data_IF_190401436954
#
_entry.id   IF_190401436954
#
_cell.length_a   1.000
_cell.length_b   1.000
_cell.length_c   1.000
_cell.angle_alpha   90.00
_cell.angle_beta   90.00
_cell.angle_gamma   90.00
#
_symmetry.space_group_name_H-M   'P 1'
#
loop_
_entity.id
_entity.type
_entity.pdbx_description
1 polymer ?
#
# COMPACT_ATOMS: atom_id res chain seq x y z
N UNK A 1 -9.02 -20.09 -15.68
CA UNK A 1 -9.92 -18.99 -15.20
C UNK A 1 -10.48 -19.87 -13.41
N UNK A 2 -9.41 -19.53 -13.04
CA UNK A 2 -9.46 -20.26 -11.53
C UNK A 2 -9.76 -19.08 -10.68
N UNK A 3 -10.88 -19.49 -10.16
CA UNK A 3 -11.73 -18.52 -8.91
C UNK A 3 -10.76 -17.85 -8.31
N UNK A 4 -10.91 -16.05 -8.64
CA UNK A 4 -10.19 -15.10 -7.53
C UNK A 4 -10.80 -15.78 -6.24
N UNK A 5 -10.44 -16.25 -5.59
CA UNK A 5 -10.34 -15.58 -4.15
C UNK A 5 -9.96 -14.29 -3.87
N UNK A 6 -11.01 -13.57 -3.84
CA UNK A 6 -11.17 -12.37 -3.88
C UNK A 6 -10.97 -12.02 -2.36
N UNK A 7 -10.18 -11.73 -1.73
CA UNK A 7 -9.64 -11.11 0.09
C UNK A 7 -11.02 -10.68 0.03
N UNK A 8 -12.47 -10.86 0.82
CA UNK A 8 -13.01 -9.88 1.09
C UNK A 8 -12.86 -8.97 1.53
N UNK A 9 -11.85 -8.14 1.15
CA UNK A 9 -11.38 -6.67 2.09
C UNK A 9 -11.58 -6.80 3.38
N UNK A 10 -11.47 -6.90 4.35
CA UNK A 10 -12.00 -6.80 5.87
C UNK A 10 -13.05 -5.61 5.70
N UNK A 11 -12.98 -4.82 5.20
CA UNK A 11 -14.25 -3.91 4.41
C UNK A 11 -15.51 -5.01 4.64
N UNK A 12 -15.33 -5.42 3.50
CA UNK A 12 -16.75 -6.19 2.95
C UNK A 12 -17.10 -7.40 3.65
N UNK A 13 -16.30 -8.18 4.66
CA UNK A 13 -16.48 -8.92 5.92
C UNK A 13 -17.06 -8.26 6.81
N UNK A 14 -16.67 -7.14 7.13
CA UNK A 14 -17.13 -6.19 8.02
C UNK A 14 -18.83 -5.48 7.86
N UNK A 15 -18.55 -5.31 6.14
CA UNK A 15 -19.96 -4.31 5.71
C UNK A 15 -20.67 -5.20 5.56
N UNK A 16 -20.48 -6.72 5.24
CA UNK A 16 -21.36 -7.82 4.85
C UNK A 16 -22.01 -8.32 6.54
N UNK A 17 -21.57 -8.05 7.48
CA UNK A 17 -21.85 -8.47 8.95
C UNK A 17 -22.92 -7.20 9.36
N UNK A 18 -22.57 -5.82 9.67
CA UNK A 18 -23.32 -5.22 9.50
C UNK A 18 -25.07 -5.52 8.52
N UNK A 19 -24.49 -5.27 7.09
CA UNK A 19 -25.75 -5.19 6.45
C UNK A 19 -26.92 -6.18 6.63
N UNK A 20 -26.20 -7.58 7.49
CA UNK A 20 -26.66 -8.27 8.11
C UNK A 20 -27.53 -8.73 9.38
N UNK A 21 -27.26 -7.94 10.21
CA UNK A 21 -26.55 -7.92 11.51
C UNK A 21 -28.12 -7.67 12.33
N UNK A 22 -29.21 -8.24 11.42
CA UNK A 22 -30.65 -7.79 12.48
C UNK A 22 -31.16 -9.39 11.80
N UNK A 23 -31.25 -9.56 10.58
CA UNK A 23 -31.50 -10.94 10.35
C UNK A 23 -30.32 -12.40 10.69
N UNK A 24 -29.27 -11.99 11.21
CA UNK A 24 -28.35 -12.96 12.40
C UNK A 24 -28.62 -13.32 13.61
N UNK A 25 -29.32 -11.68 14.18
CA UNK A 25 -29.64 -11.50 15.62
C UNK A 25 -30.75 -12.19 15.77
N UNK A 26 -31.99 -12.07 15.06
CA UNK A 26 -32.51 -13.15 14.42
C UNK A 26 -32.91 -14.53 14.42
N UNK A 27 -31.90 -14.70 13.42
CA UNK A 27 -31.61 -16.23 13.10
C UNK A 27 -30.89 -17.42 14.49
N UNK A 28 -30.27 -16.18 14.76
CA UNK A 28 -29.25 -16.54 16.22
C UNK A 28 -30.43 -16.97 17.60
N UNK A 29 -30.94 -16.04 18.02
CA UNK A 29 -32.57 -15.67 19.07
C UNK A 29 -33.10 -16.91 18.53
N UNK A 30 -33.69 -17.58 17.35
CA UNK A 30 -34.24 -18.51 16.93
C UNK A 30 -34.29 -19.84 17.52
N UNK A 31 -32.48 -20.22 16.83
CA UNK A 31 -31.53 -21.39 17.03
C UNK A 31 -31.40 -21.53 18.46
N UNK A 32 -31.33 -20.11 19.20
CA UNK A 32 -30.89 -20.66 20.62
C UNK A 32 -32.10 -20.77 21.41
N UNK A 33 -33.41 -20.53 21.03
CA UNK A 33 -34.57 -20.81 21.26
C UNK A 33 -35.09 -22.27 20.88
N UNK A 34 -34.79 -22.99 20.11
CA UNK A 34 -35.18 -24.07 19.48
C UNK A 34 -34.19 -25.41 19.92
N UNK A 35 -32.74 -24.93 19.65
CA UNK A 35 -31.81 -26.10 19.83
C UNK A 35 -30.79 -25.65 20.75
N UNK A 36 -30.66 -24.34 21.58
CA UNK A 36 -29.89 -23.89 22.62
C UNK A 36 -28.35 -24.45 22.66
N UNK A 37 -27.72 -24.67 21.16
CA UNK A 37 -26.57 -24.59 20.87
C UNK A 37 -25.57 -23.79 21.53
N UNK A 38 -24.71 -23.97 22.35
CA UNK A 38 -23.55 -23.06 23.19
C UNK A 38 -22.77 -21.79 22.14
N UNK A 39 -22.68 -22.02 20.48
CA UNK A 39 -22.02 -21.65 19.68
C UNK A 39 -22.92 -20.03 19.73
N UNK A 40 -24.07 -20.50 19.33
CA UNK A 40 -25.08 -19.59 18.64
C UNK A 40 -25.47 -18.33 19.81
N UNK A 41 -25.84 -19.39 20.79
CA UNK A 41 -25.65 -18.08 22.44
C UNK A 41 -24.44 -17.35 22.34
N UNK A 42 -23.46 -17.57 22.03
CA UNK A 42 -22.26 -16.83 22.10
C UNK A 42 -21.94 -16.01 20.91
N UNK A 43 -22.78 -16.51 20.12
CA UNK A 43 -22.71 -15.35 18.82
C UNK A 43 -23.60 -14.61 18.77
N UNK A 44 -24.90 -14.72 19.47
CA UNK A 44 -26.16 -13.67 20.16
C UNK A 44 -25.43 -13.03 20.83
N UNK A 45 -24.63 -13.53 21.90
CA UNK A 45 -24.54 -12.42 22.97
C UNK A 45 -23.64 -11.15 22.41
N UNK A 46 -22.83 -11.66 21.27
CA UNK A 46 -21.61 -10.63 20.64
C UNK A 46 -22.34 -9.83 19.62
N UNK A 47 -23.36 -9.78 19.06
CA UNK A 47 -23.92 -9.57 18.20
C UNK A 47 -25.18 -8.48 18.64
N UNK A 48 -25.68 -8.44 20.27
CA UNK A 48 -26.35 -7.91 20.40
C UNK A 48 -25.40 -6.98 21.92
N UNK A 49 -23.96 -7.00 21.78
CA UNK A 49 -22.96 -6.55 23.10
C UNK A 49 -23.03 -4.87 21.99
N UNK A 50 -23.29 -3.90 23.08
CA UNK A 50 -23.18 -2.65 22.34
C UNK A 50 -21.48 -2.13 22.06
N UNK A 51 -20.60 -2.78 22.67
CA UNK A 51 -19.51 -2.37 22.51
C UNK A 51 -18.94 -3.25 21.19
N UNK A 52 -19.05 -4.26 20.88
CA UNK A 52 -18.82 -5.00 19.69
C UNK A 52 -19.65 -4.22 18.30
N UNK A 53 -20.89 -3.65 18.29
CA UNK A 53 -21.67 -3.07 17.64
C UNK A 53 -21.28 -1.97 17.01
N UNK A 54 -20.17 -1.06 18.40
CA UNK A 54 -20.31 0.29 18.24
C UNK A 54 -18.64 0.03 17.68
N UNK A 55 -18.12 -1.11 17.90
CA UNK A 55 -16.59 -1.01 17.42
C UNK A 55 -16.46 -1.54 15.79
N UNK A 56 -17.51 -2.19 15.81
CA UNK A 56 -17.50 -2.63 14.09
C UNK A 56 -18.46 -1.76 13.53
N UNK A 57 -19.48 -1.00 13.72
CA UNK A 57 -19.73 -0.06 12.65
C UNK A 57 -18.31 1.32 12.32
N UNK A 58 -17.33 1.80 13.51
CA UNK A 58 -16.48 2.61 13.58
C UNK A 58 -15.52 1.69 12.78
N UNK A 59 -15.03 0.23 12.54
CA UNK A 59 -14.03 -0.19 11.97
C UNK A 59 -14.63 -0.35 10.39
N UNK A 60 -15.89 -0.44 10.05
CA UNK A 60 -16.87 0.06 9.02
C UNK A 60 -16.41 0.99 8.14
N UNK A 61 -16.31 2.01 8.78
CA UNK A 61 -15.59 3.69 8.82
C UNK A 61 -14.18 3.68 8.40
N UNK A 62 -13.72 2.76 8.87
CA UNK A 62 -12.20 3.22 8.94
C UNK A 62 -11.71 2.01 7.78
N UNK A 63 -12.35 0.93 7.75
CA UNK A 63 -11.57 -0.31 6.49
C UNK A 63 -12.31 0.55 5.18
N UNK A 64 -13.42 1.27 5.27
CA UNK A 64 -13.79 1.93 3.89
C UNK A 64 -13.02 2.87 3.43
N UNK A 65 -12.40 3.86 3.99
CA UNK A 65 -11.55 4.90 3.71
C UNK A 65 -10.30 4.11 3.32
N UNK A 66 -9.52 2.85 4.13
CA UNK A 66 -8.59 2.47 4.07
C UNK A 66 -8.43 1.03 2.41
N UNK A 67 -9.95 0.77 1.92
CA UNK A 67 -9.93 0.04 1.36
C UNK A 67 -9.73 1.19 -0.31
N UNK A 68 -10.02 2.43 0.31
CA UNK A 68 -9.75 3.57 -1.19
C UNK A 68 -8.53 3.37 -1.28
N UNK A 69 -7.79 3.87 -0.29
CA UNK A 69 -6.53 4.31 -0.33
C UNK A 69 -6.11 2.81 -1.45
N UNK A 70 -5.96 1.67 -0.42
CA UNK A 70 -5.27 0.22 -1.24
C UNK A 70 -5.71 0.40 -2.71
N UNK A 71 -6.69 0.53 -2.97
CA UNK A 71 -7.04 1.10 -4.68
C UNK A 71 -6.46 1.66 -5.18
N UNK A 72 -6.37 3.12 -4.61
CA UNK A 72 -5.29 4.23 -5.15
C UNK A 72 -4.18 3.61 -5.18
N UNK A 73 -3.55 2.72 -4.20
CA UNK A 73 -1.81 2.56 -4.43
C UNK A 73 -1.98 1.19 -5.41
N UNK A 74 -2.85 0.84 -5.96
CA UNK A 74 -2.94 -0.06 -6.91
C UNK A 74 -3.04 -0.08 -8.00
N UNK A 75 -3.15 1.70 -8.34
CA UNK A 75 -2.95 2.55 -9.87
C UNK A 75 -2.02 2.48 -10.43
N UNK A 76 -1.58 1.92 -11.87
CA UNK A 76 -0.30 1.82 -12.41
C UNK A 76 0.11 3.61 -12.42
N UNK A 77 1.87 3.47 -12.01
CA UNK A 77 2.60 4.87 -12.16
C UNK A 77 2.35 5.90 -11.11
N UNK A 78 1.83 5.02 -9.90
CA UNK A 78 1.86 6.67 -8.38
C UNK A 78 3.18 6.65 -8.22
N UNK A 79 3.83 7.64 -7.85
CA UNK A 79 4.87 8.65 -7.48
C UNK A 79 5.15 7.97 -6.17
N UNK A 80 6.13 7.70 -5.24
CA UNK A 80 6.06 7.83 -3.58
C UNK A 80 5.49 8.93 -3.38
N UNK A 81 6.01 10.17 -3.98
CA UNK A 81 5.22 11.02 -3.03
C UNK A 81 3.54 11.94 -2.96
N UNK A 82 2.74 10.78 -4.70
CA UNK A 82 1.34 10.89 -4.92
C UNK A 82 1.05 9.97 -3.66
N UNK A 83 1.38 8.64 -3.47
CA UNK A 83 1.31 7.70 -2.45
C UNK A 83 1.19 8.20 -0.93
N UNK A 84 2.25 8.96 -0.41
CA UNK A 84 2.55 9.55 0.50
C UNK A 84 1.54 10.57 0.28
N UNK A 85 1.10 11.50 -0.20
CA UNK A 85 0.02 12.80 -0.13
C UNK A 85 -1.16 12.03 0.04
N UNK A 86 -1.46 10.71 -0.45
CA UNK A 86 -2.96 10.13 -0.42
C UNK A 86 -2.98 9.60 1.23
N UNK A 87 -1.97 9.41 1.20
CA UNK A 87 -1.75 8.27 2.86
C UNK A 87 -1.75 9.92 3.81
N UNK A 88 -1.49 11.07 3.63
CA UNK A 88 -1.30 11.73 4.59
C UNK A 88 -2.66 12.24 4.60
N UNK A 89 -3.06 12.18 3.55
CA UNK A 89 -4.71 13.00 3.64
C UNK A 89 -5.69 12.23 3.94
N UNK A 90 -5.53 10.77 4.34
CA UNK A 90 -6.21 9.74 5.02
C UNK A 90 -6.34 9.55 7.06
N UNK A 91 -4.42 10.23 7.01
CA UNK A 91 -4.32 10.28 8.25
C UNK A 91 -4.85 11.67 8.68
N UNK A 92 -4.77 12.12 7.92
CA UNK A 92 -5.42 13.91 8.43
C UNK A 92 -7.22 13.85 8.82
N UNK A 93 -7.52 12.97 7.37
CA UNK A 93 -8.53 12.61 8.09
C UNK A 93 -9.39 11.86 9.07
N UNK A 94 -8.50 10.77 9.66
CA UNK A 94 -8.89 9.93 10.70
C UNK A 94 -8.42 10.88 12.09
N UNK A 95 -7.37 11.58 11.88
CA UNK A 95 -7.00 12.55 13.08
C UNK A 95 -7.59 13.46 13.71
N UNK A 96 -8.41 14.28 12.26
CA UNK A 96 -9.34 15.35 12.55
C UNK A 96 -10.67 14.71 13.00
N UNK A 97 -11.16 13.53 12.69
CA UNK A 97 -12.33 13.01 12.97
C UNK A 97 -12.79 12.45 14.42
N UNK A 98 -11.60 11.55 14.92
CA UNK A 98 -11.51 10.40 15.89
C UNK A 98 -9.87 10.72 16.96
N UNK A 99 -9.08 11.52 16.27
CA UNK A 99 -8.28 11.77 17.48
C UNK A 99 -7.89 12.91 17.84
N UNK A 100 -8.98 13.94 17.38
CA UNK A 100 -8.83 15.70 17.71
C UNK A 100 -9.53 15.92 18.97
N UNK A 101 -9.45 16.99 19.85
CA UNK A 101 -10.28 17.43 20.70
C UNK A 101 -11.25 16.86 21.30
N UNK A 102 -12.44 16.59 20.30
CA UNK A 102 -13.25 15.80 20.14
C UNK A 102 -13.44 14.75 19.14
N UNK A 103 -14.36 13.95 19.86
CA UNK A 103 -14.08 13.00 18.66
C UNK A 103 -15.82 13.13 17.87
N UNK A 104 -15.68 13.47 16.52
CA UNK A 104 -16.74 13.86 15.67
C UNK A 104 -17.57 11.99 14.93
N UNK A 105 -18.46 11.30 15.59
CA UNK A 105 -18.76 9.97 15.36
C UNK A 105 -19.38 10.15 13.95
N UNK A 106 -19.51 9.26 12.88
CA UNK A 106 -20.47 9.44 11.75
C UNK A 106 -21.74 9.26 12.27
N UNK A 107 -23.02 9.25 10.94
CA UNK A 107 -24.24 9.11 11.41
C UNK A 107 -24.19 7.50 11.75
N UNK A 108 -23.84 6.53 11.39
CA UNK A 108 -24.16 5.35 11.38
C UNK A 108 -23.50 5.23 13.07
N UNK A 109 -22.37 5.70 13.49
CA UNK A 109 -21.99 5.07 14.74
C UNK A 109 -22.99 6.01 15.97
N UNK A 110 -23.42 7.24 15.70
CA UNK A 110 -24.12 7.78 16.25
C UNK A 110 -25.43 7.26 16.83
N UNK A 111 -26.03 6.67 15.39
CA UNK A 111 -27.39 5.95 16.07
C UNK A 111 -27.38 4.76 16.20
N UNK A 112 -26.00 4.00 16.32
CA UNK A 112 -26.07 2.76 17.34
C UNK A 112 -25.50 3.21 18.09
N UNK A 113 -24.93 4.38 18.86
CA UNK A 113 -24.42 4.96 20.48
C UNK A 113 -25.96 5.24 21.32
N UNK A 114 -26.96 5.75 20.22
CA UNK A 114 -28.25 6.69 21.11
C UNK A 114 -28.88 6.11 21.70
N UNK A 115 -28.84 4.34 21.66
CA UNK A 115 -29.74 3.57 22.69
C UNK A 115 -28.78 3.39 24.38
N UNK A 116 -28.10 4.22 24.36
CA UNK A 116 -26.95 3.53 25.30
C UNK A 116 -26.40 4.90 26.38
N UNK A 117 -26.69 6.05 25.85
CA UNK A 117 -26.78 7.01 25.96
C UNK A 117 -25.19 7.37 26.72
N UNK A 118 -24.53 7.48 25.26
CA UNK A 118 -22.92 7.23 25.12
C UNK A 118 -21.97 5.99 26.48
N UNK A 119 -22.27 5.52 26.87
CA UNK A 119 -22.09 4.58 28.40
C UNK A 119 -20.75 3.78 27.78
N UNK A 120 -20.76 3.56 26.59
CA UNK A 120 -19.89 2.79 25.74
C UNK A 120 -18.62 3.20 25.76
N UNK A 121 -17.33 1.96 26.20
CA UNK A 121 -16.55 2.57 26.12
C UNK A 121 -15.29 2.46 24.71
N UNK A 122 -15.00 3.74 24.41
CA UNK A 122 -14.18 3.92 23.08
C UNK A 122 -13.27 3.93 23.03
N UNK A 123 -12.56 3.67 23.70
CA UNK A 123 -11.02 3.66 24.19
C UNK A 123 -10.02 2.68 23.54
N UNK A 124 -10.54 1.68 23.14
CA UNK A 124 -9.94 0.78 22.02
C UNK A 124 -9.67 0.78 20.98
N UNK A 125 -10.81 1.45 20.36
CA UNK A 125 -11.21 1.85 19.09
C UNK A 125 -10.55 3.41 18.47
N UNK A 126 -10.53 4.23 19.59
CA UNK A 126 -9.52 5.03 19.23
C UNK A 126 -7.95 4.79 19.18
N UNK A 127 -7.62 3.97 20.04
CA UNK A 127 -6.28 2.96 20.06
C UNK A 127 -6.05 2.37 18.96
N UNK A 128 -6.33 2.00 18.75
CA UNK A 128 -6.40 1.32 17.68
C UNK A 128 -6.53 2.25 15.96
N UNK A 129 -7.23 3.35 15.88
CA UNK A 129 -7.27 4.31 15.12
C UNK A 129 -5.61 4.64 15.32
N UNK A 130 -5.11 5.14 16.14
CA UNK A 130 -4.11 6.17 16.60
C UNK A 130 -2.71 5.10 15.77
N UNK A 131 -3.16 3.96 16.45
CA UNK A 131 -1.76 3.07 15.85
C UNK A 131 -1.98 2.87 14.17
N UNK A 132 -3.29 3.25 14.05
CA UNK A 132 -2.93 3.15 12.53
C UNK A 132 -2.65 3.90 11.62
N UNK A 133 -2.69 4.98 12.33
CA UNK A 133 -2.23 6.69 11.67
C UNK A 133 -0.25 6.55 11.44
N UNK A 134 -0.29 5.91 12.55
CA UNK A 134 1.12 6.19 12.81
C UNK A 134 1.99 4.76 12.20
N UNK A 135 1.36 3.35 12.39
CA UNK A 135 1.49 2.68 11.20
C UNK A 135 1.85 2.89 9.68
N UNK A 136 0.81 3.50 9.34
CA UNK A 136 0.16 4.13 7.84
C UNK A 136 1.25 5.00 7.68
N UNK A 137 1.73 6.11 8.98
CA UNK A 137 2.89 7.19 8.68
C UNK A 137 4.36 6.27 8.59
N UNK A 138 5.05 5.87 9.37
CA UNK A 138 5.95 4.78 8.82
C UNK A 138 6.46 4.61 7.80
N UNK A 139 5.68 4.26 6.77
CA UNK A 139 5.39 3.37 5.76
C UNK A 139 6.21 4.29 4.77
N UNK A 140 6.10 5.66 5.15
CA UNK A 140 6.81 6.84 4.02
C UNK A 140 8.01 7.45 4.87
N UNK A 141 8.94 6.95 5.02
CA UNK A 141 10.44 7.92 6.14
C UNK A 141 10.24 9.30 5.11
N UNK A 142 10.29 10.25 5.64
CA UNK A 142 10.64 11.63 5.55
C UNK A 142 11.58 11.87 4.54
N UNK A 143 12.61 11.15 4.83
CA UNK A 143 14.23 11.28 4.19
C UNK A 143 13.92 10.87 2.75
N UNK A 144 13.44 9.66 2.97
CA UNK A 144 13.20 8.42 1.18
C UNK A 144 12.31 9.62 0.36
N UNK A 145 11.41 10.28 0.86
CA UNK A 145 10.33 11.32 0.48
C UNK A 145 11.29 12.59 -0.31
N UNK A 146 12.12 13.10 0.81
CA UNK A 146 13.14 14.24 0.28
C UNK A 146 13.86 13.48 -1.08
N UNK A 147 14.44 12.44 -1.19
CA UNK A 147 15.34 11.81 -1.60
C UNK A 147 14.82 11.58 -3.47
N UNK A 148 13.36 11.28 -3.31
CA UNK A 148 12.47 10.68 -4.63
C UNK A 148 12.10 11.84 -5.03
N UNK A 149 11.49 12.97 -4.27
CA UNK A 149 10.96 14.56 -4.93
C UNK A 149 11.94 15.16 -6.20
N UNK A 150 13.54 14.57 -6.21
CA UNK A 150 13.85 14.57 -7.73
C UNK A 150 13.63 14.23 -8.95
N UNK A 151 12.40 13.37 -8.81
CA UNK A 151 11.74 12.64 -10.08
C UNK A 151 10.55 13.27 -10.00
N UNK A 152 10.09 13.94 -9.24
CA UNK A 152 8.28 14.41 -9.33
C UNK A 152 8.05 15.12 -9.98
N UNK A 153 6.95 15.02 -10.90
CA UNK A 153 6.76 16.12 -12.04
C UNK A 153 6.59 17.40 -11.55
N UNK A 154 5.53 17.27 -11.00
CA UNK A 154 5.16 18.79 -10.17
C UNK A 154 6.87 19.70 -9.88
N UNK A 155 7.56 18.80 -9.07
CA UNK A 155 8.60 19.69 -8.31
C UNK A 155 9.85 19.71 -9.21
N UNK A 156 9.87 19.10 -10.57
CA UNK A 156 10.65 19.06 -11.94
C UNK A 156 10.07 20.62 -12.88
N UNK A 157 8.37 20.63 -12.78
CA UNK A 157 8.22 21.85 -13.62
C UNK A 157 7.55 22.84 -12.53
N UNK A 158 8.34 23.80 -11.73
CA UNK A 158 7.82 24.97 -10.60
C UNK A 158 7.75 26.06 -11.28
N UNK A 159 6.89 27.21 -10.95
CA UNK A 159 6.82 28.42 -11.54
C UNK A 159 7.78 29.17 -11.88
N UNK A 160 9.02 28.72 -11.06
CA UNK A 160 10.97 29.33 -11.39
C UNK A 160 11.63 28.02 -11.99
N UNK A 161 12.24 27.87 -12.68
CA UNK A 161 13.12 26.81 -13.35
C UNK A 161 14.33 26.80 -12.18
N UNK A 162 14.39 26.04 -11.48
CA UNK A 162 15.80 26.03 -10.62
C UNK A 162 16.60 24.73 -11.17
N UNK A 163 17.91 25.27 -11.64
CA UNK A 163 18.77 24.45 -12.31
C UNK A 163 19.93 23.94 -11.12
N UNK A 164 19.56 24.06 -9.53
CA UNK A 164 20.30 23.17 -8.48
C UNK A 164 19.15 22.28 -7.87
N UNK A 165 17.72 22.46 -8.13
CA UNK A 165 16.86 21.76 -7.73
C UNK A 165 17.11 19.87 -7.83
N UNK A 166 17.05 19.25 -6.76
CA UNK A 166 17.24 17.67 -6.93
C UNK A 166 18.63 17.17 -7.44
N UNK A 167 19.41 17.86 -7.43
CA UNK A 167 21.15 17.51 -7.38
C UNK A 167 21.83 16.53 -5.99
N UNK A 168 20.98 17.19 -5.03
CA UNK A 168 21.69 16.72 -3.96
C UNK A 168 20.79 15.78 -3.75
N UNK A 169 19.62 15.65 -3.36
CA UNK A 169 18.63 14.06 -3.46
C UNK A 169 19.52 13.17 -4.31
N UNK A 170 19.35 13.56 -5.95
CA UNK A 170 20.21 12.35 -6.69
C UNK A 170 21.32 11.85 -6.04
N UNK A 171 22.22 12.90 -5.07
CA UNK A 171 23.51 12.22 -4.60
C UNK A 171 23.20 11.45 -3.31
N UNK A 172 22.04 11.61 -2.71
CA UNK A 172 21.73 10.57 -1.57
C UNK A 172 21.25 9.48 -2.30
N UNK A 173 20.83 9.51 -3.41
CA UNK A 173 20.23 8.04 -3.90
C UNK A 173 21.18 7.07 -4.11
N UNK A 174 22.43 8.11 -4.89
CA UNK A 174 23.34 7.38 -5.57
C UNK A 174 24.36 6.18 -4.18
N UNK A 175 24.22 7.63 -3.18
CA UNK A 175 24.96 6.91 -1.94
C UNK A 175 24.07 5.41 -1.29
N UNK A 176 22.90 5.48 -1.08
CA UNK A 176 21.80 4.66 -1.22
C UNK A 176 22.01 3.62 -1.40
N UNK A 177 21.90 3.38 -2.89
CA UNK A 177 21.73 2.48 -3.83
C UNK A 177 23.61 1.87 -4.10
N UNK A 178 24.16 3.04 -4.44
CA UNK A 178 25.31 1.93 -4.40
C UNK A 178 25.89 0.72 -4.69
N UNK A 179 25.56 -0.11 -3.75
CA UNK A 179 25.80 -1.45 -3.39
C UNK A 179 24.79 -2.48 -4.58
N UNK A 180 23.71 -1.91 -4.72
CA UNK A 180 22.67 -2.78 -5.42
C UNK A 180 22.77 -2.46 -6.66
N UNK A 181 23.27 -1.20 -7.01
CA UNK A 181 23.68 -0.66 -8.74
C UNK A 181 24.73 -1.36 -8.96
N UNK A 182 25.76 -1.60 -8.47
CA UNK A 182 27.01 -1.87 -8.95
C UNK A 182 27.85 -1.04 -9.11
N UNK A 183 28.16 0.33 -8.28
CA UNK A 183 28.40 1.62 -9.19
C UNK A 183 29.34 1.91 -8.58
N UNK A 184 30.49 2.11 -9.51
CA UNK A 184 32.08 2.74 -9.16
C UNK A 184 31.92 3.26 -8.19
N UNK A 185 33.14 2.98 -7.40
CA UNK A 185 33.20 4.01 -5.97
C UNK A 185 33.82 5.45 -6.52
N UNK A 186 34.45 5.55 -7.38
CA UNK A 186 35.28 6.81 -7.84
C UNK A 186 34.50 7.90 -8.05
N UNK A 187 34.53 9.50 -8.18
CA UNK A 187 33.94 10.21 -8.42
C UNK A 187 33.61 10.55 -9.67
N UNK A 188 33.99 9.85 -10.65
CA UNK A 188 33.69 10.37 -12.08
C UNK A 188 32.10 9.67 -12.45
N UNK A 189 31.55 8.45 -11.84
CA UNK A 189 30.37 8.26 -12.31
C UNK A 189 29.29 9.02 -11.62
N UNK A 190 29.83 10.01 -10.28
CA UNK A 190 29.11 10.85 -10.03
C UNK A 190 28.75 12.03 -10.40
N UNK A 191 29.54 12.74 -11.22
CA UNK A 191 29.86 13.54 -12.22
C UNK A 191 28.91 13.46 -13.09
N UNK A 192 28.92 12.77 -13.28
CA UNK A 192 28.50 11.57 -14.69
C UNK A 192 27.05 11.97 -14.78
N UNK A 193 26.74 10.90 -13.63
CA UNK A 193 24.86 11.07 -12.96
C UNK A 193 24.27 12.49 -12.84
N UNK A 194 25.10 13.29 -12.44
CA UNK A 194 24.79 14.60 -12.06
C UNK A 194 24.63 15.27 -13.46
N UNK A 195 25.38 15.30 -14.09
CA UNK A 195 25.22 15.95 -15.49
C UNK A 195 24.39 14.92 -16.34
N UNK A 196 24.05 14.11 -16.13
CA UNK A 196 22.89 13.73 -16.91
C UNK A 196 21.48 14.19 -16.49
N UNK A 197 21.12 13.89 -15.13
CA UNK A 197 20.38 14.71 -14.09
C UNK A 197 20.22 16.22 -14.57
N UNK A 198 21.40 16.83 -14.80
CA UNK A 198 20.78 18.47 -15.53
C UNK A 198 20.35 18.45 -16.72
N UNK A 199 20.68 17.42 -17.49
CA UNK A 199 20.25 17.58 -19.16
C UNK A 199 19.01 16.55 -19.16
N UNK A 200 18.31 15.99 -18.26
CA UNK A 200 17.17 15.41 -17.91
C UNK A 200 16.06 16.02 -17.47
N UNK A 201 16.37 17.00 -16.51
CA UNK A 201 15.44 18.11 -16.13
C UNK A 201 15.20 18.88 -16.85
N UNK A 202 15.80 19.60 -18.13
CA UNK A 202 15.69 20.26 -19.40
C UNK A 202 15.03 19.41 -20.23
N UNK A 203 15.16 18.58 -20.71
CA UNK A 203 14.37 17.97 -21.88
C UNK A 203 13.40 17.22 -20.89
N UNK A 204 12.78 16.76 -19.82
CA UNK A 204 11.20 16.45 -19.41
C UNK A 204 10.83 17.63 -19.38
N UNK A 205 10.95 18.73 -19.02
CA UNK A 205 10.19 20.15 -19.06
C UNK A 205 9.93 20.39 -20.28
N UNK A 206 10.94 20.76 -21.03
CA UNK A 206 10.32 21.08 -22.45
C UNK A 206 9.49 19.96 -22.83
N UNK A 207 9.55 18.69 -22.71
CA UNK A 207 8.45 17.77 -23.22
C UNK A 207 6.96 17.91 -22.77
N UNK A 208 7.29 17.99 -21.24
CA UNK A 208 5.81 18.93 -20.63
C UNK A 208 5.40 19.67 -21.63
N UNK A 209 6.11 20.72 -21.38
CA UNK A 209 5.32 22.05 -22.33
C UNK A 209 5.04 21.70 -23.42
N UNK A 210 5.57 20.93 -24.35
CA UNK A 210 5.05 20.37 -25.47
C UNK A 210 3.64 19.50 -25.30
N UNK A 211 3.54 18.76 -24.41
CA UNK A 211 2.51 18.20 -23.98
C UNK A 211 2.74 16.59 -24.25
N UNK A 212 4.40 16.27 -24.34
CA UNK A 212 3.95 14.60 -24.95
C UNK A 212 4.46 13.84 -23.62
N UNK A 213 5.10 14.66 -22.85
CA UNK A 213 5.27 13.76 -21.11
C UNK A 213 3.63 14.34 -20.55
N UNK A 214 2.72 13.78 -20.25
CA UNK A 214 1.68 14.07 -19.08
C UNK A 214 1.40 13.12 -17.74
N UNK A 215 2.35 12.04 -18.03
CA UNK A 215 2.16 11.47 -16.38
C UNK A 215 3.43 10.91 -16.02
N UNK A 216 3.33 10.59 -14.90
CA UNK A 216 4.74 9.65 -14.56
C UNK A 216 4.54 8.62 -15.31
N UNK A 217 4.35 7.97 -15.58
CA UNK A 217 4.25 6.66 -16.99
C UNK A 217 4.85 7.35 -17.86
N UNK A 218 4.52 8.14 -18.70
CA UNK A 218 4.70 8.84 -19.73
C UNK A 218 6.68 9.20 -19.56
N UNK A 219 6.90 9.76 -18.17
CA UNK A 219 8.53 10.13 -18.07
C UNK A 219 9.16 9.00 -17.86
N UNK A 220 8.72 8.10 -17.09
CA UNK A 220 9.36 6.66 -16.89
C UNK A 220 9.89 6.24 -18.15
N UNK A 221 8.92 6.10 -19.14
CA UNK A 221 8.82 5.03 -20.14
C UNK A 221 10.02 6.23 -21.42
N UNK A 222 10.09 7.11 -21.34
CA UNK A 222 11.02 8.22 -21.95
C UNK A 222 12.07 7.70 -21.33
N UNK A 223 12.37 7.89 -20.19
CA UNK A 223 13.70 7.87 -19.59
C UNK A 223 14.43 6.40 -20.16
N UNK A 224 13.41 5.55 -19.75
CA UNK A 224 14.05 4.05 -20.00
C UNK A 224 14.41 3.61 -21.15
N UNK A 225 13.57 4.32 -22.19
CA UNK A 225 14.87 4.24 -23.79
C UNK A 225 15.46 5.56 -24.40
N UNK A 226 15.48 5.98 -23.41
CA UNK A 226 17.01 7.49 -24.09
C UNK A 226 18.33 7.06 -23.78
N UNK A 227 18.99 6.21 -24.28
CA UNK A 227 20.43 6.41 -24.23
C UNK A 227 21.58 7.02 -23.51
N UNK A 228 21.00 8.59 -23.64
CA UNK A 228 21.43 9.74 -23.13
C UNK A 228 21.77 9.37 -21.21
N UNK A 229 20.54 9.02 -20.52
CA UNK A 229 20.20 8.59 -19.50
C UNK A 229 20.31 7.60 -18.95
N UNK A 230 21.29 6.50 -19.23
CA UNK A 230 21.09 5.29 -19.24
C UNK A 230 21.44 5.27 -17.79
N UNK A 231 22.94 5.72 -17.11
CA UNK A 231 22.28 5.59 -15.44
C UNK A 231 21.42 6.45 -14.34
N UNK A 232 21.14 7.34 -15.16
CA UNK A 232 20.04 7.93 -14.26
C UNK A 232 18.75 6.97 -14.37
N UNK A 233 18.67 6.45 -15.17
CA UNK A 233 17.36 5.55 -15.63
C UNK A 233 17.46 4.93 -14.61
N UNK A 234 18.17 3.89 -14.42
CA UNK A 234 18.63 3.18 -13.23
C UNK A 234 17.37 3.33 -11.86
N UNK A 235 17.45 4.69 -11.36
CA UNK A 235 16.79 5.24 -10.20
C UNK A 235 15.48 5.65 -10.60
N UNK A 236 15.04 5.95 -11.69
CA UNK A 236 14.16 6.28 -12.62
C UNK A 236 13.09 4.75 -12.26
N UNK A 237 13.70 4.27 -12.45
CA UNK A 237 13.32 2.82 -12.85
C UNK A 237 13.38 1.97 -10.95
N UNK A 238 14.03 2.40 -10.26
CA UNK A 238 13.97 2.09 -9.03
C UNK A 238 12.64 3.16 -8.55
N UNK A 239 12.74 3.96 -8.64
CA UNK A 239 11.60 5.39 -7.95
C UNK A 239 10.04 4.62 -8.74
N UNK A 240 9.88 4.13 -9.95
CA UNK A 240 8.82 3.72 -10.47
C UNK A 240 8.25 2.13 -10.42
N UNK A 241 9.29 1.58 -9.86
CA UNK A 241 9.20 0.13 -8.94
C UNK A 241 8.70 0.07 -7.37
N UNK A 242 8.38 1.58 -7.26
CA UNK A 242 8.04 1.42 -5.73
C UNK A 242 6.16 0.95 -5.32
N UNK A 243 6.43 -0.01 -4.77
CA UNK A 243 5.31 -0.75 -4.45
C UNK A 243 4.38 0.13 -3.13
N UNK A 244 3.50 1.10 -3.48
CA UNK A 244 2.99 1.60 -2.41
C UNK A 244 1.76 0.46 -1.27
N UNK A 245 1.95 -0.64 -1.93
CA UNK A 245 0.82 -1.94 -1.74
C UNK A 245 1.71 -2.88 -1.11
N UNK A 246 1.43 -3.57 -0.32
CA UNK A 246 1.86 -5.10 -0.39
C UNK A 246 1.22 -6.42 -0.73
N UNK A 247 0.08 -5.78 -1.68
CA UNK A 247 -1.18 -6.68 -2.09
C UNK A 247 -0.71 -7.89 -3.04
N UNK A 248 0.72 -7.61 -3.97
CA UNK A 248 1.15 -8.22 -4.52
C UNK A 248 1.73 -9.44 -4.05
N UNK A 249 2.48 -9.14 -3.05
CA UNK A 249 3.28 -10.20 -2.11
C UNK A 249 1.83 -10.99 -1.25
N UNK A 250 0.73 -10.39 -0.72
CA UNK A 250 0.19 -10.68 -0.41
C UNK A 250 -0.42 -12.25 -1.37
N UNK A 251 -1.18 -11.59 -2.21
CA UNK A 251 -1.83 -12.27 -3.43
C UNK A 251 -0.88 -13.28 -3.74
N UNK A 252 0.47 -13.58 -3.93
CA UNK A 252 1.85 -14.72 -3.74
C UNK A 252 1.28 -15.48 -2.55
N UNK A 253 1.67 -15.13 -1.27
CA UNK A 253 1.24 -15.97 -0.55
C UNK A 253 0.17 -16.38 -0.11
N UNK A 254 -1.32 -16.22 -0.70
CA UNK A 254 -2.62 -16.41 -0.78
C UNK A 254 -2.11 -17.90 -1.55
N UNK A 255 -1.60 -17.49 -2.99
CA UNK A 255 -1.30 -18.86 -3.98
C UNK A 255 -0.60 -19.65 -2.96
N UNK A 256 0.06 -19.18 -2.24
CA UNK A 256 1.12 -20.25 -1.65
C UNK A 256 0.30 -21.01 -0.38
N UNK A 257 -0.93 -19.96 0.21
CA UNK A 257 -1.58 -21.19 1.08
C UNK A 257 -2.54 -22.35 0.81
N UNK A 258 -2.62 -22.17 -0.57
CA UNK A 258 -3.03 -23.09 -1.29
C UNK A 258 -2.47 -24.37 -1.40
N UNK A 259 -1.48 -23.95 -1.66
CA UNK A 259 -0.41 -25.24 -1.76
C UNK A 259 0.31 -25.88 -0.55
N UNK A 260 0.14 -24.84 0.38
CA UNK A 260 0.77 -25.37 1.97
C UNK A 260 -0.71 -24.98 3.00
N UNK A 261 -1.25 -26.12 2.72
CA UNK A 261 -2.47 -25.77 4.22
C UNK A 261 -1.83 -27.22 5.08
N UNK A 262 -2.31 -26.34 6.74
CA UNK A 262 -1.84 -26.96 7.25
C UNK A 262 -1.69 -28.42 8.06
N UNK A 263 -2.74 -28.90 6.87
CA UNK A 263 -3.42 -30.64 7.14
C UNK A 263 -2.67 -31.23 5.62
N UNK A 264 -2.40 -30.79 4.75
CA UNK A 264 -2.02 -31.40 3.09
C UNK A 264 -0.12 -32.09 2.37
N UNK A 265 0.41 -30.94 2.66
CA UNK A 265 1.74 -30.27 2.25
C UNK A 265 2.66 -29.80 3.27
N UNK A 266 3.84 -31.32 4.01
CA UNK A 266 4.77 -31.04 4.28
C UNK A 266 5.79 -30.17 3.50
N UNK A 267 5.64 -28.89 2.55
CA UNK A 267 6.81 -28.23 1.72
C UNK A 267 7.57 -27.58 3.12
N UNK A 268 9.01 -28.19 3.15
CA UNK A 268 9.88 -26.60 3.88
C UNK A 268 9.73 -25.18 3.46
N UNK A 269 10.17 -24.60 4.45
CA UNK A 269 10.59 -22.63 3.65
C UNK A 269 11.11 -23.10 2.36
N UNK A 270 12.39 -23.45 2.29
CA UNK A 270 13.23 -24.24 1.14
C UNK A 270 12.92 -23.99 -0.29
N UNK A 271 11.81 -25.69 -0.19
CA UNK A 271 10.79 -25.60 -1.33
C UNK A 271 9.98 -24.85 -1.97
N UNK A 272 9.39 -23.49 -0.45
CA UNK A 272 8.15 -22.65 -0.95
C UNK A 272 8.91 -21.78 -1.89
N UNK A 273 10.02 -21.45 -1.26
CA UNK A 273 11.59 -20.12 -1.58
C UNK A 273 11.55 -20.40 -3.23
N UNK A 274 11.99 -21.90 -3.43
CA UNK A 274 12.20 -22.04 -4.83
C UNK A 274 10.78 -22.13 -5.61
N UNK A 275 9.75 -22.35 -5.49
CA UNK A 275 8.76 -22.15 -6.13
C UNK A 275 8.35 -21.00 -6.37
N UNK A 276 8.48 -20.20 -5.63
CA UNK A 276 8.08 -18.62 -5.93
C UNK A 276 8.95 -18.33 -6.84
N UNK A 277 10.58 -18.57 -7.02
CA UNK A 277 11.73 -18.41 -7.76
C UNK A 277 11.43 -18.54 -9.23
N UNK A 278 10.68 -20.09 -9.03
CA UNK A 278 10.20 -20.58 -10.54
C UNK A 278 9.15 -19.87 -11.41
N UNK A 279 8.33 -19.63 -10.18
CA UNK A 279 7.20 -18.86 -10.97
C UNK A 279 7.55 -17.83 -11.38
N UNK A 280 8.14 -16.62 -10.70
CA UNK A 280 8.62 -15.29 -10.72
C UNK A 280 9.28 -15.34 -12.63
N UNK A 281 10.35 -16.14 -12.57
CA UNK A 281 11.03 -16.59 -13.58
C UNK A 281 10.15 -16.63 -15.55
N UNK A 282 9.30 -17.74 -15.09
CA UNK A 282 8.07 -18.60 -15.26
C UNK A 282 7.23 -17.03 -16.45
N UNK A 283 6.80 -16.14 -15.50
CA UNK A 283 5.91 -14.96 -15.42
C UNK A 283 7.00 -14.07 -16.49
N UNK A 284 8.43 -14.18 -16.60
CA UNK A 284 9.28 -12.98 -16.99
C UNK A 284 9.50 -13.74 -18.71
N UNK A 285 8.68 -14.30 -19.10
CA UNK A 285 8.95 -14.60 -20.24
C UNK A 285 10.27 -15.80 -20.88
N UNK A 286 11.13 -15.57 -19.49
CA UNK A 286 12.52 -16.64 -19.99
C UNK A 286 12.41 -18.05 -20.20
N UNK A 287 13.02 -18.66 -20.66
CA UNK A 287 13.49 -20.41 -20.86
C UNK A 287 13.92 -20.49 -19.24
N UNK A 288 12.94 -21.06 -18.56
CA UNK A 288 13.80 -22.31 -17.26
C UNK A 288 15.00 -22.20 -17.49
N UNK A 289 16.22 -21.73 -17.02
CA UNK A 289 17.20 -21.97 -16.69
C UNK A 289 17.20 -22.42 -15.04
N UNK A 290 16.65 -23.84 -14.50
CA UNK A 290 16.67 -24.40 -13.00
C UNK A 290 18.26 -23.38 -12.86
N UNK A 291 19.06 -24.03 -13.28
CA UNK A 291 20.64 -23.87 -12.64
C UNK A 291 20.95 -22.03 -12.22
N UNK A 292 20.43 -21.26 -13.48
CA UNK A 292 20.79 -19.93 -13.05
C UNK A 292 19.78 -19.30 -11.85
N UNK A 293 18.39 -20.30 -11.63
CA UNK A 293 17.19 -19.59 -10.53
C UNK A 293 18.21 -19.98 -9.13
N UNK A 294 18.75 -21.41 -8.93
CA UNK A 294 19.53 -21.49 -8.13
C UNK A 294 21.18 -20.69 -8.26
N UNK A 295 21.97 -20.26 -9.03
CA UNK A 295 22.85 -19.93 -8.66
C UNK A 295 22.40 -18.12 -8.67
N UNK A 296 21.80 -17.46 -8.71
CA UNK A 296 21.52 -16.31 -8.72
C UNK A 296 21.66 -15.00 -6.96
N UNK A 297 20.95 -16.07 -6.16
CA UNK A 297 21.47 -15.47 -4.87
C UNK A 297 21.84 -16.61 -4.50
#
# INVERSE_FOLDING_TARGET
>A
PLNEVRWLSCHFAVNALIRNDDVLVDYCTMEVNENNYPVVKYCLKKLTDPQYCIALTVLDDILGELSELCQTFQRSCLTTIEAYRYAKAKIAKFCSQYLGEKVHWSEKVKQQMAPFDNTVDTRGVLHFISELCEQLDCRFPENELQEWSAFDIEALFPAKFDYGYGTESVIKLMGKYQAVLNLPTDGSISEHICKQYTDYKFIIVEKIKAGAIKTFADMVTHTLKEEQFTDLAQFVDICATFQASSIDCECGFSLMNQIKTKSRNRLEVNHMDQLIRIKYYLAANGDVNLDKIYHHW
#
